data_IF_636016862558
#
_entry.id   IF_636016862558
#
_cell.length_a   1.000
_cell.length_b   1.000
_cell.length_c   1.000
_cell.angle_alpha   90.00
_cell.angle_beta   90.00
_cell.angle_gamma   90.00
#
_symmetry.space_group_name_H-M   'P 1'
#
loop_
_entity.id
_entity.type
_entity.pdbx_description
1 polymer ?
#
# COMPACT_ATOMS: atom_id res chain seq x y z
N UNK A 1 -3.46 17.54 6.07
CA UNK A 1 -2.56 16.98 5.72
C UNK A 1 -2.43 16.57 3.84
N UNK A 2 -1.77 17.22 3.51
CA UNK A 2 -1.40 16.61 1.68
C UNK A 2 -0.49 15.59 1.84
N UNK A 3 -0.75 14.94 0.77
CA UNK A 3 -0.53 13.51 0.27
C UNK A 3 1.11 13.28 0.51
N UNK A 4 1.71 14.83 -0.02
CA UNK A 4 3.17 14.72 0.37
C UNK A 4 4.15 14.93 1.44
N UNK A 5 2.55 15.18 2.47
CA UNK A 5 3.51 15.47 3.75
C UNK A 5 3.28 14.37 4.76
N UNK A 6 2.40 13.48 3.91
CA UNK A 6 1.72 12.43 4.96
C UNK A 6 3.10 11.53 4.47
N UNK A 7 3.79 11.20 3.22
CA UNK A 7 4.49 10.77 3.31
C UNK A 7 6.21 10.98 3.35
N UNK A 8 6.31 12.39 3.76
CA UNK A 8 7.31 12.50 4.55
C UNK A 8 6.97 12.32 6.09
N UNK A 9 6.55 12.51 6.26
CA UNK A 9 6.17 11.95 7.71
C UNK A 9 6.22 10.36 7.58
N UNK A 10 5.79 9.74 7.36
CA UNK A 10 6.16 7.91 7.29
C UNK A 10 7.17 7.88 7.12
N UNK A 11 8.06 8.34 5.89
CA UNK A 11 9.55 7.77 5.22
C UNK A 11 10.36 8.38 6.92
N UNK A 12 9.93 9.56 7.50
CA UNK A 12 10.39 9.97 8.64
C UNK A 12 10.61 9.07 9.65
N UNK A 13 9.42 8.56 10.17
CA UNK A 13 8.70 7.34 11.09
C UNK A 13 9.66 6.34 10.76
N UNK A 14 9.39 5.75 9.47
CA UNK A 14 10.26 4.34 8.99
C UNK A 14 11.81 4.22 9.58
N UNK A 15 12.56 5.55 9.19
CA UNK A 15 13.69 5.74 9.54
C UNK A 15 14.21 5.94 10.50
N UNK A 16 13.37 5.96 11.51
CA UNK A 16 12.83 6.47 13.20
C UNK A 16 14.06 4.94 13.91
N UNK A 17 14.53 4.56 14.05
CA UNK A 17 14.73 3.43 15.01
C UNK A 17 14.82 3.09 16.33
N UNK A 18 14.09 4.17 17.03
CA UNK A 18 13.87 4.57 18.33
C UNK A 18 12.49 3.41 18.84
N UNK A 19 11.60 2.95 18.10
CA UNK A 19 10.64 2.31 18.20
C UNK A 19 10.59 1.23 16.92
N UNK A 20 9.44 0.49 17.40
CA UNK A 20 9.29 -0.20 16.30
C UNK A 20 7.52 0.32 15.76
N UNK A 21 7.71 0.13 14.55
CA UNK A 21 6.16 0.79 13.73
C UNK A 21 5.46 -0.25 13.32
N UNK A 22 4.40 0.09 13.68
CA UNK A 22 3.33 -1.48 13.36
C UNK A 22 2.38 -1.12 12.60
N UNK A 23 2.01 -1.58 11.10
CA UNK A 23 1.28 -1.91 10.29
C UNK A 23 0.55 -2.76 9.70
N UNK A 24 -1.38 -2.01 10.44
CA UNK A 24 -2.06 -2.73 10.00
C UNK A 24 -2.67 -3.63 8.62
N UNK A 25 -2.54 -4.81 8.56
CA UNK A 25 -2.90 -5.10 7.20
C UNK A 25 -4.51 -4.82 6.57
N UNK A 26 -4.58 -4.45 5.61
CA UNK A 26 -6.02 -3.80 5.02
C UNK A 26 -6.12 -4.24 3.89
N UNK A 27 -7.26 -4.72 3.33
CA UNK A 27 -7.32 -5.21 1.80
C UNK A 27 -8.63 -4.67 1.14
N UNK A 28 -9.63 -4.27 2.16
CA UNK A 28 -10.88 -3.38 1.71
C UNK A 28 -11.06 -2.27 2.78
N UNK A 29 -11.87 -1.25 2.11
CA UNK A 29 -12.55 0.02 2.76
C UNK A 29 -12.72 -0.28 4.52
N UNK A 30 -13.36 -0.93 4.65
CA UNK A 30 -13.94 -2.05 5.67
C UNK A 30 -12.94 -1.78 6.83
N UNK A 31 -11.75 -3.01 6.60
CA UNK A 31 -10.29 -3.05 7.17
C UNK A 31 -9.35 -1.96 7.60
N UNK A 32 -9.72 -1.10 6.81
CA UNK A 32 -8.79 0.52 6.11
C UNK A 32 -9.13 1.02 7.38
N UNK A 33 -10.43 1.65 7.42
CA UNK A 33 -11.12 2.29 8.40
C UNK A 33 -11.27 1.85 9.58
N UNK A 34 -11.53 0.15 9.54
CA UNK A 34 -11.17 -0.59 11.08
C UNK A 34 -9.51 -0.50 11.51
N UNK A 35 -8.80 -0.27 11.02
CA UNK A 35 -7.62 -0.08 11.30
C UNK A 35 -7.26 1.68 12.09
N UNK A 36 -7.90 2.25 11.51
CA UNK A 36 -7.68 4.11 11.50
C UNK A 36 -8.67 3.99 12.78
N UNK A 37 -9.73 3.26 13.08
CA UNK A 37 -10.35 3.74 14.31
C UNK A 37 -9.82 3.24 15.10
N UNK A 38 -9.02 2.13 14.89
CA UNK A 38 -8.10 1.09 16.46
C UNK A 38 -7.31 2.82 17.03
N UNK A 39 -6.78 3.42 16.27
CA UNK A 39 -5.97 4.45 16.77
C UNK A 39 -4.51 3.79 17.53
N UNK A 40 -4.29 3.07 17.22
CA UNK A 40 -2.76 2.33 17.58
C UNK A 40 -1.90 2.56 16.13
N UNK A 41 -1.94 1.98 15.24
CA UNK A 41 -1.39 1.71 13.85
C UNK A 41 -0.90 2.90 13.25
N UNK A 42 0.54 2.91 13.25
CA UNK A 42 1.51 3.59 11.99
C UNK A 42 1.00 3.76 10.90
N UNK A 43 0.31 2.89 10.37
CA UNK A 43 0.12 2.55 8.60
C UNK A 43 -0.50 1.80 8.68
N UNK A 44 -1.22 1.21 7.32
CA UNK A 44 -1.49 0.25 6.92
C UNK A 44 -1.21 -0.68 5.63
N UNK A 45 -0.92 -1.77 5.98
CA UNK A 45 -0.19 -2.37 4.49
C UNK A 45 -1.29 -3.09 3.69
N UNK A 46 -1.08 -3.29 2.61
CA UNK A 46 -1.70 -4.49 1.69
C UNK A 46 -0.32 -4.82 1.06
N UNK A 47 -0.92 -6.45 1.83
CA UNK A 47 -0.09 -7.62 0.85
C UNK A 47 -0.96 -8.38 -0.32
N UNK A 48 0.21 -9.06 -1.32
CA UNK A 48 -0.49 -8.92 -2.54
C UNK A 48 -1.43 -10.13 -2.61
N UNK A 49 -0.97 -11.25 -1.00
CA UNK A 49 -2.14 -12.21 -0.92
C UNK A 49 -3.52 -11.51 -0.80
N UNK A 50 -3.73 -11.23 0.31
CA UNK A 50 -4.92 -10.02 1.14
C UNK A 50 -5.70 -9.29 -0.65
N UNK A 51 -4.77 -8.62 -1.26
CA UNK A 51 -5.60 -8.04 -2.70
C UNK A 51 -6.03 -9.34 -3.64
N UNK A 52 -4.81 -10.23 -4.07
CA UNK A 52 -5.97 -11.39 -4.82
C UNK A 52 -6.64 -11.84 -4.58
N UNK A 53 -6.63 -12.41 -2.85
CA UNK A 53 -8.09 -13.31 -2.39
C UNK A 53 -9.30 -12.41 -2.61
N UNK A 54 -8.83 -10.92 -2.18
CA UNK A 54 -10.14 -9.72 -1.85
C UNK A 54 -10.75 -9.34 -3.49
N UNK A 55 -9.97 -9.27 -4.38
CA UNK A 55 -10.27 -8.59 -5.74
C UNK A 55 -10.57 -9.93 -6.18
N UNK A 56 -10.10 -10.92 -6.43
CA UNK A 56 -10.42 -12.00 -7.74
C UNK A 56 -10.67 -13.50 -6.98
N UNK A 57 -11.08 -13.45 -5.53
CA UNK A 57 -10.86 -14.94 -4.89
C UNK A 57 -10.01 -15.99 -5.39
N UNK A 58 -8.57 -15.53 -5.58
CA UNK A 58 -7.52 -16.33 -6.21
C UNK A 58 -6.24 -16.07 -5.07
N UNK A 59 -5.44 -17.01 -5.38
CA UNK A 59 -4.32 -16.77 -4.60
C UNK A 59 -3.36 -16.13 -4.83
N UNK A 60 -2.14 -16.14 -4.22
CA UNK A 60 -1.07 -14.75 -4.96
C UNK A 60 -0.05 -15.74 -5.71
N UNK A 61 -0.51 -15.92 -6.65
CA UNK A 61 0.52 -15.97 -7.96
C UNK A 61 0.81 -15.37 -9.32
N UNK A 62 1.03 -13.95 -8.98
CA UNK A 62 0.09 -13.01 -9.77
C UNK A 62 -0.42 -12.53 -10.86
N UNK A 63 -1.58 -13.01 -10.44
CA UNK A 63 -2.52 -13.40 -11.18
C UNK A 63 -3.26 -11.27 -11.38
N UNK A 64 -3.25 -10.89 -9.80
CA UNK A 64 -4.16 -9.61 -9.98
C UNK A 64 -2.63 -8.87 -10.80
N UNK A 65 -3.45 -8.24 -12.15
CA UNK A 65 -2.88 -7.01 -12.52
C UNK A 65 -2.11 -5.58 -12.41
N UNK A 66 -1.22 -5.19 -12.75
CA UNK A 66 -0.75 -4.14 -11.87
C UNK A 66 -1.68 -2.97 -11.65
N UNK A 67 -2.58 -2.56 -12.86
CA UNK A 67 -3.70 -1.48 -12.64
C UNK A 67 -5.06 -1.58 -11.87
N UNK A 68 -4.82 -3.32 -11.77
CA UNK A 68 -5.99 -3.56 -10.90
C UNK A 68 -5.13 -3.19 -9.26
N UNK A 69 -4.39 -3.73 -9.29
CA UNK A 69 -3.53 -3.38 -7.56
C UNK A 69 -3.30 -2.07 -7.52
N UNK A 70 -3.17 -0.89 -8.33
CA UNK A 70 -3.07 0.31 -8.31
C UNK A 70 -4.19 0.92 -8.19
N UNK A 71 -5.34 0.72 -8.56
CA UNK A 71 -6.60 1.04 -8.31
C UNK A 71 -6.89 0.49 -6.89
N UNK A 72 -7.12 -0.47 -6.84
CA UNK A 72 -7.21 -0.76 -5.35
C UNK A 72 -6.57 0.08 -4.30
N UNK A 73 -5.68 0.23 -4.81
CA UNK A 73 -4.42 0.55 -3.78
C UNK A 73 -5.05 2.26 -3.60
N UNK A 74 -5.23 2.99 -4.55
CA UNK A 74 -6.07 4.26 -4.30
C UNK A 74 -7.23 4.70 -3.87
N UNK A 75 -8.30 3.33 -4.13
CA UNK A 75 -9.39 3.25 -3.52
C UNK A 75 -8.96 3.37 -1.97
N UNK A 76 -8.11 2.50 -1.18
CA UNK A 76 -7.88 2.60 0.41
C UNK A 76 -7.12 3.37 0.73
N UNK A 77 -6.16 4.45 -0.06
CA UNK A 77 -5.62 5.18 0.62
C UNK A 77 -6.44 6.69 0.47
N UNK A 78 -7.23 6.43 -0.07
CA UNK A 78 -8.25 7.63 -0.36
C UNK A 78 -9.29 7.61 1.16
N UNK A 79 -9.54 6.38 1.46
CA UNK A 79 -10.88 6.61 2.58
C UNK A 79 -10.39 6.45 3.87
N UNK A 80 -8.93 6.62 4.03
CA UNK A 80 -8.32 6.78 5.22
C UNK A 80 -7.35 8.03 5.38
N UNK A 81 -6.57 8.31 6.79
CA UNK A 81 -5.61 9.67 6.94
C UNK A 81 -4.61 8.64 6.93
N UNK A 82 -4.23 7.36 7.24
CA UNK A 82 -3.13 6.67 7.37
C UNK A 82 -2.33 6.34 6.53
N UNK A 83 -1.19 6.34 6.12
CA UNK A 83 -0.23 5.84 5.31
C UNK A 83 -0.29 4.73 4.83
N UNK A 84 -0.03 4.15 3.34
CA UNK A 84 -0.26 3.18 3.15
C UNK A 84 0.70 2.48 2.29
N UNK A 85 1.41 1.44 2.83
CA UNK A 85 2.88 1.12 2.00
C UNK A 85 2.11 -0.62 1.81
N UNK A 86 2.20 -1.00 0.11
CA UNK A 86 1.81 -1.84 -0.60
C UNK A 86 2.71 -2.84 -1.30
N UNK A 87 2.67 -4.19 -1.29
CA UNK A 87 3.40 -5.06 -2.13
C UNK A 87 3.37 -4.31 -3.62
N UNK A 88 4.25 -4.25 -4.03
CA UNK A 88 3.88 -4.14 -5.70
C UNK A 88 4.65 -5.33 -6.59
N UNK A 89 4.72 -6.36 -5.42
CA UNK A 89 4.82 -7.85 -6.46
C UNK A 89 6.14 -7.82 -7.32
N UNK A 90 6.90 -8.07 -8.40
CA UNK A 90 7.89 -7.55 -9.16
C UNK A 90 8.02 -6.66 -9.64
N UNK A 91 6.79 -5.75 -9.19
CA UNK A 91 6.57 -4.12 -10.48
C UNK A 91 6.40 -4.40 -11.70
N UNK A 92 5.13 -5.48 -11.65
CA UNK A 92 4.57 -5.37 -13.06
C UNK A 92 5.58 -5.59 -14.39
N UNK A 93 6.09 -6.16 -14.55
CA UNK A 93 6.90 -6.06 -15.90
C UNK A 93 8.30 -6.15 -15.95
N UNK A 94 8.79 -5.55 -16.65
CA UNK A 94 10.55 -5.38 -17.09
C UNK A 94 10.63 -3.77 -16.02
N UNK A 95 11.67 -3.64 -16.58
CA UNK A 95 12.17 -2.19 -16.05
C UNK A 95 11.95 -0.71 -15.96
N UNK A 96 11.51 -0.99 -17.37
CA UNK A 96 10.38 0.61 -17.26
C UNK A 96 8.73 0.42 -16.86
N UNK A 97 8.36 -1.16 -16.94
CA UNK A 97 7.01 -1.16 -16.08
C UNK A 97 7.88 -0.84 -14.94
N UNK A 98 8.55 -1.47 -14.13
CA UNK A 98 8.40 -1.12 -12.70
C UNK A 98 8.64 0.56 -12.33
N UNK A 99 9.07 1.15 -13.03
CA UNK A 99 9.11 3.04 -13.85
C UNK A 99 7.71 3.44 -13.84
N UNK A 100 7.06 3.02 -14.67
CA UNK A 100 5.87 3.31 -14.17
C UNK A 100 5.02 2.98 -13.58
N UNK A 101 5.19 1.54 -12.68
CA UNK A 101 4.16 1.04 -11.49
C UNK A 101 4.84 1.93 -10.19
N UNK A 102 5.61 2.33 -10.10
CA UNK A 102 6.05 3.65 -9.15
C UNK A 102 5.28 5.13 -9.54
N UNK A 103 5.18 5.52 -10.96
CA UNK A 103 4.75 6.39 -11.26
C UNK A 103 3.08 6.68 -10.99
N UNK A 104 2.71 5.24 -10.62
CA UNK A 104 1.06 5.44 -11.26
C UNK A 104 1.04 5.29 -9.02
N UNK A 105 1.73 4.41 -8.68
CA UNK A 105 1.39 4.28 -7.12
C UNK A 105 1.63 5.59 -6.49
N UNK A 106 2.33 6.52 -7.09
CA UNK A 106 2.77 7.64 -6.30
C UNK A 106 1.41 8.90 -6.94
N UNK A 107 0.99 8.64 -7.77
CA UNK A 107 -0.12 9.36 -8.47
C UNK A 107 -1.48 8.63 -7.54
N UNK A 108 -1.15 7.22 -7.13
CA UNK A 108 -2.83 6.72 -6.24
C UNK A 108 -2.58 7.23 -5.03
N UNK A 109 -1.61 7.88 -4.32
CA UNK A 109 -1.37 8.72 -3.02
C UNK A 109 -0.86 7.90 -1.87
N UNK A 110 -0.04 6.61 -2.03
CA UNK A 110 1.15 5.43 -1.55
C UNK A 110 2.01 6.12 -0.72
N UNK A 111 2.08 5.58 -0.17
CA UNK A 111 3.32 6.22 0.70
C UNK A 111 4.65 5.57 1.16
N UNK A 112 4.38 4.22 0.21
CA UNK A 112 5.46 3.36 0.13
C UNK A 112 5.32 2.19 -0.61
N UNK A 113 6.14 1.57 -1.07
CA UNK A 113 6.28 -0.04 -1.79
C UNK A 113 7.25 -1.07 -1.32
N UNK A 114 7.07 -2.13 -1.21
CA UNK A 114 8.41 -2.94 -1.38
C UNK A 114 7.98 -3.82 -2.75
N UNK A 115 9.51 -3.71 -3.03
CA UNK A 115 9.46 -4.88 -4.69
C UNK A 115 9.93 -6.08 -4.46
N UNK A 116 9.43 -7.13 -4.65
CA UNK A 116 10.48 -8.61 -4.63
C UNK A 116 11.30 -8.67 -5.75
N UNK A 117 12.28 -9.05 -5.31
CA UNK A 117 13.32 -9.51 -6.39
C UNK A 117 13.47 -10.91 -6.99
#
# INVERSE_FOLDING_TARGET
>A
MTVQEKRANFKSQMMDSSRMKVLCGAFDGITARAAQAADFFDGCYMGGQAAAASLLGVPDLGLVCGCEQTKHAQDLASCVDLPFLIDADTGYGNELNVRRTMRDLEAAGICGAHFED
#
